data_IF_256825107515
#
_entry.id   IF_256825107515
#
_cell.length_a   1.000
_cell.length_b   1.000
_cell.length_c   1.000
_cell.angle_alpha   90.00
_cell.angle_beta   90.00
_cell.angle_gamma   90.00
#
_symmetry.space_group_name_H-M   'P 1'
#
loop_
_entity.id
_entity.type
_entity.pdbx_description
1 polymer ?
#
# COMPACT_ATOMS: atom_id res chain seq x y z
N UNK A 1 53.98 25.67 0.00
CA UNK A 1 53.01 26.70 -0.59
C UNK A 1 51.58 26.22 -0.16
N UNK A 2 50.59 27.37 1.26
CA UNK A 2 49.68 27.77 1.33
C UNK A 2 48.65 29.10 1.05
N UNK A 3 47.90 28.17 0.22
CA UNK A 3 46.95 29.35 0.23
C UNK A 3 45.73 29.12 1.01
N UNK A 4 45.57 30.54 2.01
CA UNK A 4 44.82 30.52 2.78
C UNK A 4 43.25 31.63 1.96
N UNK A 5 42.18 30.71 1.80
CA UNK A 5 40.90 31.42 1.73
C UNK A 5 40.66 31.87 2.73
N UNK A 6 40.35 32.93 2.60
CA UNK A 6 40.07 34.23 3.26
C UNK A 6 38.05 34.30 3.28
N UNK A 7 37.61 33.71 3.93
CA UNK A 7 35.97 33.86 3.86
C UNK A 7 35.48 35.33 4.36
N UNK A 8 34.83 36.00 3.56
CA UNK A 8 33.84 37.50 3.75
C UNK A 8 33.07 36.86 4.05
N UNK A 9 32.40 37.50 5.81
CA UNK A 9 30.98 37.21 6.35
C UNK A 9 30.59 38.45 5.80
N UNK A 10 29.17 38.71 5.07
CA UNK A 10 28.37 39.39 4.83
C UNK A 10 27.37 39.64 5.86
N UNK A 11 27.43 41.24 6.97
CA UNK A 11 26.61 41.20 7.32
C UNK A 11 25.45 41.25 6.58
N UNK A 12 24.43 40.94 7.37
CA UNK A 12 22.82 40.92 6.50
C UNK A 12 21.76 41.88 7.73
N UNK A 13 21.81 43.37 7.90
CA UNK A 13 20.89 44.21 8.89
C UNK A 13 19.75 44.30 8.94
N UNK A 14 19.01 43.46 9.89
CA UNK A 14 17.76 43.33 10.05
C UNK A 14 16.77 44.86 9.16
N UNK A 15 16.19 44.38 8.54
CA UNK A 15 15.10 45.36 7.84
C UNK A 15 13.77 45.49 8.84
N UNK A 16 13.56 46.48 9.46
CA UNK A 16 12.45 46.37 10.49
C UNK A 16 11.69 47.52 9.26
N UNK A 17 10.48 46.80 9.07
CA UNK A 17 8.98 47.41 8.70
C UNK A 17 8.28 47.61 9.31
N UNK A 18 8.18 49.17 10.07
CA UNK A 18 7.37 49.32 10.52
C UNK A 18 5.63 49.69 9.14
N UNK A 19 4.81 48.91 9.64
CA UNK A 19 3.78 48.82 9.10
C UNK A 19 2.57 49.46 10.02
N UNK A 20 1.99 50.31 9.10
CA UNK A 20 0.59 51.21 10.36
C UNK A 20 -0.25 50.17 10.29
N UNK A 21 -0.80 49.94 11.62
CA UNK A 21 -1.97 49.25 11.79
C UNK A 21 -3.41 50.07 11.19
N UNK A 22 -3.96 49.85 10.70
CA UNK A 22 -4.95 50.22 9.65
C UNK A 22 -6.35 49.55 10.80
N UNK A 23 -6.97 49.98 11.48
CA UNK A 23 -8.23 49.36 12.40
C UNK A 23 -9.56 49.72 10.91
N UNK A 24 -9.47 48.85 10.15
CA UNK A 24 -10.97 49.09 9.42
C UNK A 24 -11.86 48.25 9.89
N UNK A 25 -12.59 49.07 10.78
CA UNK A 25 -13.89 48.10 11.42
C UNK A 25 -14.86 47.95 10.72
N UNK A 26 -15.07 47.19 9.73
CA UNK A 26 -16.13 46.39 8.88
C UNK A 26 -16.87 45.51 9.74
N UNK A 27 -18.00 46.32 10.03
CA UNK A 27 -19.27 45.42 10.91
C UNK A 27 -19.86 45.32 9.44
N UNK A 28 -19.53 43.82 9.36
CA UNK A 28 -20.25 43.08 8.64
C UNK A 28 -21.71 42.63 9.07
N UNK A 29 -22.73 43.53 9.12
CA UNK A 29 -24.35 43.01 9.02
C UNK A 29 -24.33 41.53 8.56
N UNK A 30 -24.28 40.38 9.38
CA UNK A 30 -24.27 39.35 8.88
C UNK A 30 -26.06 39.13 8.92
N UNK A 31 -26.86 38.50 7.81
CA UNK A 31 -28.20 38.33 7.67
C UNK A 31 -28.45 37.17 9.30
N UNK A 32 -28.68 37.43 10.16
CA UNK A 32 -29.60 36.42 10.68
C UNK A 32 -30.26 35.83 10.51
N UNK A 33 -29.97 35.01 9.26
CA UNK A 33 -31.28 33.59 8.28
C UNK A 33 -30.94 32.93 9.43
N UNK A 34 -32.43 32.97 10.21
CA UNK A 34 -32.88 31.84 10.98
C UNK A 34 -32.76 30.53 10.31
N UNK A 35 -31.63 30.17 11.07
CA UNK A 35 -31.60 28.44 11.29
C UNK A 35 -33.12 28.42 12.38
N UNK A 36 -34.22 27.62 11.04
CA UNK A 36 -35.33 27.15 11.73
C UNK A 36 -34.93 25.50 12.57
N UNK A 37 -35.23 25.57 13.57
CA UNK A 37 -35.28 24.99 14.47
C UNK A 37 -35.80 23.45 13.60
N UNK A 38 -35.62 22.79 12.56
CA UNK A 38 -35.73 22.22 12.02
C UNK A 38 -36.28 20.75 13.52
N UNK A 39 -36.81 20.80 14.14
CA UNK A 39 -37.23 19.75 15.67
C UNK A 39 -37.14 18.90 14.90
N UNK A 40 -36.10 18.21 15.38
CA UNK A 40 -36.00 16.65 14.92
C UNK A 40 -37.13 15.26 15.92
N UNK A 41 -38.67 16.33 15.77
CA UNK A 41 -39.53 15.15 15.80
C UNK A 41 -40.33 14.61 14.65
N UNK A 42 -39.32 14.88 13.16
CA UNK A 42 -40.39 14.45 12.08
C UNK A 42 -39.00 13.58 11.82
N UNK A 43 -38.25 13.03 12.06
CA UNK A 43 -37.26 12.00 11.96
C UNK A 43 -37.84 10.38 12.74
N UNK A 44 -39.43 10.39 13.22
CA UNK A 44 -39.73 9.65 13.51
C UNK A 44 -40.37 8.84 12.04
N UNK A 45 -40.07 7.41 12.42
CA UNK A 45 -40.49 6.44 11.65
C UNK A 45 -40.61 6.93 10.05
N UNK A 46 -39.99 7.03 9.31
CA UNK A 46 -40.25 5.92 8.20
C UNK A 46 -39.89 4.50 8.35
N UNK A 47 -40.98 3.31 8.04
CA UNK A 47 -40.76 2.61 8.25
C UNK A 47 -39.22 2.07 7.62
N UNK A 48 -38.36 1.35 8.25
CA UNK A 48 -37.01 0.83 7.36
C UNK A 48 -37.32 0.14 6.13
N UNK A 49 -36.86 0.48 5.03
CA UNK A 49 -37.23 -0.24 3.87
C UNK A 49 -37.13 -1.45 4.17
N UNK A 50 -37.95 -2.39 3.87
CA UNK A 50 -37.61 -3.72 3.68
C UNK A 50 -36.79 -4.50 3.04
N UNK A 51 -35.51 -4.44 3.33
CA UNK A 51 -34.65 -5.23 2.29
C UNK A 51 -34.84 -6.78 2.46
N UNK A 52 -34.92 -7.40 2.15
CA UNK A 52 -35.27 -8.43 1.76
C UNK A 52 -33.80 -9.06 2.80
N UNK A 53 -34.24 -9.83 3.74
CA UNK A 53 -32.97 -10.24 4.96
C UNK A 53 -31.82 -10.99 3.31
N UNK A 54 -30.51 -11.09 3.87
CA UNK A 54 -29.66 -11.34 2.86
C UNK A 54 -29.43 -12.67 3.39
N UNK A 55 -29.41 -13.58 2.13
CA UNK A 55 -30.22 -14.77 1.98
C UNK A 55 -28.58 -15.57 3.61
N UNK A 56 -29.65 -16.18 4.39
CA UNK A 56 -28.84 -16.85 5.21
C UNK A 56 -27.80 -17.48 4.86
N UNK A 57 -26.56 -17.45 4.89
CA UNK A 57 -25.17 -17.77 4.60
C UNK A 57 -25.22 -19.28 5.17
N UNK A 58 -25.48 -20.26 3.76
CA UNK A 58 -25.45 -21.79 4.32
C UNK A 58 -24.21 -22.11 4.61
N UNK A 59 -23.75 -22.13 5.77
CA UNK A 59 -22.73 -23.08 6.11
C UNK A 59 -21.77 -23.72 4.86
N UNK A 60 -21.30 -23.46 4.07
CA UNK A 60 -20.53 -24.72 2.88
C UNK A 60 -20.64 -24.23 1.42
N UNK A 61 -21.59 -22.81 1.35
CA UNK A 61 -21.09 -22.03 0.29
C UNK A 61 -20.38 -20.74 0.41
N UNK A 62 -19.22 -20.51 0.73
CA UNK A 62 -19.13 -19.02 0.59
C UNK A 62 -17.16 -19.45 1.47
N UNK A 63 -16.77 -20.65 0.99
CA UNK A 63 -15.28 -20.78 0.51
C UNK A 63 -15.44 -20.49 -0.51
N UNK A 64 -15.39 -19.17 -1.13
CA UNK A 64 -14.17 -18.58 -2.29
C UNK A 64 -13.10 -19.33 -2.06
N UNK A 65 -12.98 -20.19 -3.02
CA UNK A 65 -11.65 -21.28 -2.88
C UNK A 65 -10.39 -20.35 -1.99
N UNK A 66 -10.19 -20.95 -0.72
CA UNK A 66 -9.29 -20.86 0.33
C UNK A 66 -8.34 -21.09 -0.37
N UNK A 67 -7.39 -20.12 -1.08
CA UNK A 67 -5.77 -20.03 -1.63
C UNK A 67 -5.60 -21.23 -0.36
N UNK A 68 -5.18 -22.35 -0.92
CA UNK A 68 -4.60 -23.18 -0.04
C UNK A 68 -3.33 -22.57 0.83
N UNK A 69 -3.36 -22.94 2.33
CA UNK A 69 -2.39 -22.49 3.23
C UNK A 69 -1.27 -22.70 2.48
N UNK A 70 -0.03 -21.79 2.24
CA UNK A 70 1.19 -22.00 1.62
C UNK A 70 1.98 -22.99 2.85
N UNK A 71 2.52 -24.06 3.31
CA UNK A 71 3.07 -24.29 4.01
C UNK A 71 4.58 -24.00 3.68
N UNK A 72 5.44 -23.54 3.89
CA UNK A 72 6.96 -23.02 3.77
C UNK A 72 7.64 -24.10 4.34
N UNK A 73 8.42 -24.58 3.51
CA UNK A 73 9.30 -25.79 4.24
C UNK A 73 11.41 -25.13 4.71
N UNK A 74 11.60 -24.43 3.97
CA UNK A 74 12.88 -23.77 3.47
C UNK A 74 12.68 -21.66 3.63
N UNK A 75 12.44 -21.59 4.53
CA UNK A 75 12.59 -19.80 5.11
C UNK A 75 13.86 -19.49 5.80
N UNK A 76 14.28 -18.40 4.81
CA UNK A 76 15.82 -17.62 5.32
C UNK A 76 15.69 -17.28 6.39
N UNK A 77 16.84 -16.97 7.27
CA UNK A 77 16.69 -17.06 9.00
C UNK A 77 15.91 -15.07 8.80
N UNK A 78 14.96 -15.22 9.91
CA UNK A 78 13.64 -14.28 10.40
C UNK A 78 12.92 -14.23 9.75
N UNK A 79 12.39 -15.45 9.10
CA UNK A 79 11.23 -15.54 8.23
C UNK A 79 10.46 -16.70 8.59
N UNK A 80 9.37 -16.17 9.23
CA UNK A 80 8.32 -17.18 9.88
C UNK A 80 7.25 -17.54 9.07
N UNK A 81 6.91 -18.18 9.01
CA UNK A 81 5.36 -19.04 8.64
C UNK A 81 3.85 -18.46 8.44
N UNK A 82 4.72 -17.63 9.45
CA UNK A 82 3.23 -16.29 10.12
C UNK A 82 3.37 -15.27 9.41
N UNK A 83 4.65 -14.53 8.63
CA UNK A 83 4.98 -14.04 7.78
C UNK A 83 4.26 -14.10 6.33
N UNK A 84 4.45 -15.29 5.80
CA UNK A 84 4.12 -15.73 4.90
C UNK A 84 2.81 -16.14 4.75
N UNK A 85 1.81 -16.39 5.81
CA UNK A 85 0.50 -16.37 6.05
C UNK A 85 -0.03 -14.83 5.89
N UNK A 86 0.71 -14.14 6.41
CA UNK A 86 -0.02 -12.52 5.89
C UNK A 86 0.45 -11.67 4.91
N UNK A 87 2.17 -12.60 4.01
CA UNK A 87 1.91 -12.30 2.69
C UNK A 87 1.09 -12.63 1.77
N UNK A 88 0.68 -13.87 2.52
CA UNK A 88 -0.31 -14.37 1.26
C UNK A 88 -1.86 -13.61 1.15
N UNK A 89 -2.20 -13.54 2.00
CA UNK A 89 -3.67 -11.72 2.67
C UNK A 89 -3.42 -10.88 1.46
N UNK A 90 -1.95 -10.37 1.86
CA UNK A 90 -1.71 -8.98 1.68
C UNK A 90 -1.54 -9.20 -0.25
N UNK A 91 -0.70 -10.28 -1.03
CA UNK A 91 -0.22 -10.81 -2.17
C UNK A 91 -2.46 -10.26 -2.51
N UNK A 92 -2.83 -11.26 -2.11
CA UNK A 92 -4.44 -11.37 -2.80
C UNK A 92 -5.07 -9.87 -2.97
N UNK A 93 -4.90 -9.00 -2.43
CA UNK A 93 -5.40 -7.92 -2.52
C UNK A 93 -4.75 -6.96 -3.76
N UNK A 94 -3.65 -6.89 -4.24
CA UNK A 94 -2.98 -6.04 -5.29
C UNK A 94 -2.00 -7.10 -5.94
N UNK A 95 -1.38 -8.20 -6.21
CA UNK A 95 -0.36 -8.63 -6.22
C UNK A 95 -0.95 -9.32 -7.47
N UNK A 96 -1.88 -10.15 -7.12
CA UNK A 96 -2.73 -10.88 -7.65
C UNK A 96 -3.21 -10.21 -9.13
N UNK A 97 -3.60 -9.65 -9.27
CA UNK A 97 -3.76 -8.97 -10.56
C UNK A 97 -3.02 -8.64 -11.29
N UNK A 98 -1.61 -8.58 -11.22
CA UNK A 98 -0.55 -8.92 -12.14
C UNK A 98 0.21 -10.37 -12.51
N UNK A 99 0.30 -11.02 -11.38
CA UNK A 99 1.10 -11.85 -10.89
C UNK A 99 0.28 -13.23 -10.87
N UNK A 100 -1.13 -13.41 -11.27
CA UNK A 100 -1.96 -14.12 -10.85
C UNK A 100 -2.04 -14.81 -9.49
N UNK A 101 -3.36 -16.05 -9.33
CA UNK A 101 -2.91 -16.73 -7.90
C UNK A 101 -1.59 -17.56 -8.04
N UNK A 102 -1.50 -17.45 -6.38
CA UNK A 102 -0.10 -18.14 -6.34
C UNK A 102 0.98 -17.85 -7.25
N UNK A 103 1.33 -16.43 -7.84
CA UNK A 103 2.52 -16.40 -8.17
C UNK A 103 2.44 -17.21 -10.28
N UNK A 104 1.18 -17.57 -10.71
CA UNK A 104 1.43 -18.15 -11.78
C UNK A 104 1.93 -17.17 -12.97
N UNK A 105 2.10 -15.63 -12.51
CA UNK A 105 2.33 -15.12 -13.95
C UNK A 105 1.26 -14.85 -14.44
N UNK A 106 1.41 -13.51 -15.57
CA UNK A 106 0.71 -13.58 -16.71
C UNK A 106 1.53 -12.70 -17.91
N UNK A 107 0.53 -12.15 -18.99
CA UNK A 107 1.47 -11.91 -19.99
C UNK A 107 1.80 -10.37 -19.90
N UNK A 108 1.72 -9.52 -18.62
CA UNK A 108 2.12 -8.39 -18.25
C UNK A 108 3.06 -8.80 -16.77
N UNK A 109 3.41 -9.21 -16.24
CA UNK A 109 3.85 -9.93 -15.15
C UNK A 109 4.33 -11.37 -14.73
N UNK A 110 5.88 -11.32 -14.59
CA UNK A 110 6.24 -12.37 -14.39
C UNK A 110 5.57 -13.72 -13.66
N UNK A 111 6.09 -14.48 -13.73
CA UNK A 111 5.71 -16.20 -12.42
C UNK A 111 6.98 -15.87 -11.64
N UNK A 112 6.15 -16.31 -10.49
CA UNK A 112 7.39 -16.10 -8.94
C UNK A 112 6.64 -17.06 -8.26
N UNK A 113 6.32 -18.10 -8.87
CA UNK A 113 6.07 -19.31 -7.95
C UNK A 113 7.29 -20.71 -8.84
N UNK A 114 8.23 -20.09 -9.82
CA UNK A 114 9.21 -20.77 -10.25
C UNK A 114 10.35 -20.45 -9.63
N UNK A 115 11.48 -20.55 -10.09
CA UNK A 115 13.34 -20.14 -9.82
C UNK A 115 13.70 -19.37 -10.93
N UNK A 116 13.30 -18.78 -11.52
CA UNK A 116 13.84 -18.19 -12.89
C UNK A 116 12.96 -16.67 -12.36
N UNK A 117 14.05 -15.94 -12.23
CA UNK A 117 14.01 -14.52 -12.04
C UNK A 117 14.87 -13.80 -12.65
N UNK A 118 14.05 -12.84 -12.89
CA UNK A 118 14.40 -12.08 -14.13
C UNK A 118 15.57 -10.44 -13.65
N UNK A 119 14.49 -10.04 -12.72
CA UNK A 119 15.68 -8.51 -12.22
C UNK A 119 16.11 -8.60 -11.19
N UNK A 120 16.02 -9.69 -10.11
CA UNK A 120 17.03 -9.82 -9.13
C UNK A 120 17.44 -11.42 -8.79
N UNK A 121 17.97 -11.49 -8.41
CA UNK A 121 18.67 -13.01 -7.86
C UNK A 121 17.49 -14.13 -7.08
N UNK A 122 16.53 -13.73 -6.89
CA UNK A 122 15.31 -14.41 -5.88
C UNK A 122 15.60 -14.72 -3.87
N UNK A 123 16.75 -13.84 -3.93
CA UNK A 123 16.90 -13.37 -2.47
C UNK A 123 16.03 -12.62 -1.62
N UNK A 124 15.30 -13.42 -0.67
CA UNK A 124 14.46 -12.59 0.16
C UNK A 124 15.10 -10.78 0.42
N UNK A 125 16.15 -10.05 0.48
CA UNK A 125 16.21 -9.30 0.71
C UNK A 125 15.79 -8.27 -0.52
N UNK A 126 16.27 -8.98 -1.65
CA UNK A 126 16.15 -8.05 -3.20
C UNK A 126 14.83 -8.30 -3.14
N UNK A 127 13.93 -9.77 -2.97
CA UNK A 127 12.19 -9.24 -3.30
C UNK A 127 11.93 -8.62 -2.22
N UNK A 128 12.26 -7.73 -0.95
CA UNK A 128 11.82 -6.79 -0.42
C UNK A 128 11.88 -5.56 -0.90
N UNK A 129 13.06 -5.54 -1.41
CA UNK A 129 13.89 -4.12 -2.19
C UNK A 129 12.83 -4.01 -3.43
N UNK A 130 12.53 -4.93 -4.25
CA UNK A 130 11.47 -4.65 -5.61
C UNK A 130 10.55 -4.66 -5.12
N UNK A 131 9.64 -5.49 -4.13
CA UNK A 131 8.49 -4.59 -3.76
C UNK A 131 7.86 -3.33 -3.42
N UNK A 132 9.40 -2.84 -2.48
CA UNK A 132 9.20 -1.72 -1.95
C UNK A 132 9.55 -0.40 -3.05
N UNK A 133 10.64 -1.00 -3.67
CA UNK A 133 10.58 -0.20 -5.29
C UNK A 133 10.31 -0.10 -6.60
N UNK A 134 9.68 -0.81 -6.68
CA UNK A 134 8.93 -1.18 -7.80
C UNK A 134 9.74 -1.92 -8.99
N UNK A 135 9.48 -2.20 -10.17
CA UNK A 135 10.34 -2.21 -11.47
C UNK A 135 10.06 -1.25 -12.53
N UNK A 136 10.48 -0.08 -12.74
CA UNK A 136 10.16 0.98 -13.41
C UNK A 136 10.87 0.64 -15.00
N UNK A 137 11.30 -0.36 -15.15
CA UNK A 137 12.05 -0.76 -16.52
C UNK A 137 12.29 -1.72 -16.38
N UNK A 138 11.12 -3.05 -16.76
CA UNK A 138 11.47 -4.15 -16.62
C UNK A 138 12.02 -5.03 -17.85
N UNK A 139 12.80 -6.37 -17.69
CA UNK A 139 13.93 -6.96 -18.83
C UNK A 139 12.75 -7.45 -20.01
N UNK A 140 11.86 -8.00 -19.55
CA UNK A 140 11.30 -9.15 -20.24
C UNK A 140 9.57 -8.84 -20.24
N UNK A 141 8.89 -8.32 -19.34
CA UNK A 141 7.51 -7.73 -19.78
C UNK A 141 7.29 -7.08 -19.73
N UNK A 142 6.43 -6.24 -20.62
CA UNK A 142 6.15 -4.60 -21.08
C UNK A 142 5.45 -3.90 -20.07
N UNK A 143 5.01 -4.06 -18.76
CA UNK A 143 4.36 -3.04 -17.85
C UNK A 143 5.49 -3.37 -17.30
N UNK A 144 5.75 -2.04 -16.46
CA UNK A 144 5.76 -1.20 -15.36
C UNK A 144 5.70 -2.34 -14.10
N UNK A 145 6.36 -2.78 -13.01
CA UNK A 145 5.60 -2.39 -11.58
C UNK A 145 5.75 -1.51 -10.97
N UNK A 146 4.95 -0.71 -10.35
CA UNK A 146 5.09 0.26 -9.55
C UNK A 146 5.88 -0.08 -8.24
N UNK A 147 5.86 0.73 -7.27
CA UNK A 147 6.24 0.75 -5.76
C UNK A 147 4.91 0.02 -5.02
N UNK A 148 5.73 -1.49 -4.50
CA UNK A 148 4.53 -1.79 -4.02
C UNK A 148 3.25 -2.34 -4.39
N UNK A 149 3.72 -2.77 -6.00
CA UNK A 149 2.52 -2.96 -6.68
C UNK A 149 1.40 -2.06 -6.58
N UNK A 150 1.89 -1.01 -6.62
CA UNK A 150 0.51 0.39 -6.65
C UNK A 150 -0.13 0.17 -5.20
N UNK A 151 -0.27 -0.36 -3.88
CA UNK A 151 -0.67 -0.47 -3.08
C UNK A 151 -0.05 0.37 -2.08
N UNK A 152 -0.70 0.38 -0.91
CA UNK A 152 -0.70 0.94 0.40
C UNK A 152 -0.15 0.34 1.56
N UNK A 153 1.08 -0.59 1.35
CA UNK A 153 1.32 -1.31 2.33
C UNK A 153 2.92 -0.76 3.46
N UNK A 154 2.80 -1.09 4.53
CA UNK A 154 3.67 -0.54 5.17
C UNK A 154 4.52 -1.75 5.25
N UNK A 155 5.79 -1.52 5.55
CA UNK A 155 7.36 -2.27 5.46
C UNK A 155 7.34 -3.57 6.06
N UNK A 156 6.44 -3.39 7.63
CA UNK A 156 6.21 -5.14 7.90
C UNK A 156 5.44 -6.07 6.90
N UNK A 157 4.21 -5.29 5.88
CA UNK A 157 3.77 -6.13 4.94
C UNK A 157 4.69 -6.03 3.75
N UNK A 158 5.25 -5.26 3.56
CA UNK A 158 6.06 -5.75 2.60
C UNK A 158 7.00 -6.78 2.62
N UNK A 159 7.44 -6.79 3.57
CA UNK A 159 8.66 -8.15 4.41
C UNK A 159 7.71 -9.10 4.21
N UNK A 160 6.19 -9.38 4.90
CA UNK A 160 5.30 -10.52 5.05
C UNK A 160 4.58 -10.73 3.36
N UNK A 161 4.81 -10.01 2.67
CA UNK A 161 4.57 -10.31 0.74
C UNK A 161 6.07 -10.77 0.36
N UNK A 162 7.21 -10.26 0.71
CA UNK A 162 8.33 -11.11 0.06
C UNK A 162 8.49 -12.70 0.96
N UNK A 163 8.02 -12.46 2.07
CA UNK A 163 8.16 -14.07 2.47
C UNK A 163 7.08 -15.21 1.77
N UNK A 164 5.54 -14.35 1.40
CA UNK A 164 5.22 -15.33 0.51
C UNK A 164 5.65 -15.65 -0.78
N UNK A 165 6.46 -14.48 -1.35
CA UNK A 165 6.66 -14.89 -2.88
C UNK A 165 8.11 -15.44 -2.63
N UNK A 166 8.74 -15.25 -1.75
CA UNK A 166 10.12 -16.18 -1.39
C UNK A 166 9.85 -17.86 -1.02
N UNK A 167 8.74 -18.13 -0.23
CA UNK A 167 7.80 -19.61 -0.27
C UNK A 167 7.27 -20.22 -1.42
N UNK A 168 6.53 -19.36 -2.40
CA UNK A 168 6.98 -19.64 -3.43
C UNK A 168 7.58 -20.28 -4.82
N UNK A 169 8.33 -19.87 -4.81
CA UNK A 169 9.49 -19.63 -5.41
C UNK A 169 10.68 -20.89 -5.01
N UNK A 170 10.67 -21.28 -3.61
CA UNK A 170 11.45 -22.22 -3.40
C UNK A 170 10.52 -23.25 -2.70
N UNK A 171 9.09 -23.31 -3.29
CA UNK A 171 8.47 -25.06 -2.63
C UNK A 171 9.03 -25.64 -3.87
N UNK A 172 9.15 -25.36 -5.16
CA UNK A 172 9.45 -25.86 -6.42
C UNK A 172 10.59 -26.19 -6.60
N UNK A 173 11.62 -26.17 -5.69
CA UNK A 173 12.80 -26.97 -5.38
C UNK A 173 13.60 -28.50 -5.56
N UNK A 174 12.45 -29.12 -6.29
CA UNK A 174 12.81 -30.59 -6.51
C UNK A 174 12.19 -30.89 -7.92
N UNK A 175 12.89 -30.59 -8.75
CA UNK A 175 12.97 -31.59 -10.31
C UNK A 175 14.24 -30.66 -10.77
#
# INVERSE_FOLDING_TARGET
MRQAVRARARLVGPVVCAAPVLLFALTACLPEGGYDKVTHREQEALPAPDFPEPPRVIAGIGQSAAATRLVATNLPAGVTQAMVDEGQQAYGTVCVACHAANGAGSPVAPALNDNRWINISGQYPEIVQVIAAGVPVPKEHPGPMPPKGGGNFTDPQVRAIAAYVYALSHQGGGA
#
